data_IF_960154415181
#
_entry.id   IF_960154415181
#
_cell.length_a   1.000
_cell.length_b   1.000
_cell.length_c   1.000
_cell.angle_alpha   90.00
_cell.angle_beta   90.00
_cell.angle_gamma   90.00
#
_symmetry.space_group_name_H-M   'P 1'
#
loop_
_entity.id
_entity.type
_entity.pdbx_description
1 polymer ?
#
# COMPACT_ATOMS: atom_id res chain seq x y z
N UNK A 1 -14.35 -35.16 -16.23
CA UNK A 1 -13.17 -34.44 -17.60
C UNK A 1 -13.74 -34.75 -18.91
N UNK A 2 -14.09 -36.36 -19.23
CA UNK A 2 -14.85 -36.96 -20.35
C UNK A 2 -16.01 -36.42 -20.48
N UNK A 3 -16.85 -35.93 -19.28
CA UNK A 3 -18.45 -35.11 -18.94
C UNK A 3 -18.02 -33.73 -19.57
N UNK A 4 -16.81 -33.04 -19.04
CA UNK A 4 -16.69 -31.71 -18.93
C UNK A 4 -16.05 -31.24 -20.10
N UNK A 5 -16.83 -31.70 -21.79
CA UNK A 5 -16.34 -31.44 -23.16
C UNK A 5 -15.99 -30.69 -23.29
N UNK A 6 -14.27 -30.58 -23.87
CA UNK A 6 -13.57 -29.71 -24.10
C UNK A 6 -13.31 -28.32 -23.53
N UNK A 7 -13.95 -27.91 -22.22
CA UNK A 7 -14.15 -26.83 -21.34
C UNK A 7 -14.86 -25.41 -22.18
N UNK A 8 -16.38 -26.30 -22.06
CA UNK A 8 -17.25 -25.57 -22.39
C UNK A 8 -17.90 -24.74 -21.05
N UNK A 9 -16.87 -23.43 -20.61
CA UNK A 9 -17.15 -22.61 -20.16
C UNK A 9 -16.71 -23.18 -18.91
N UNK A 10 -16.14 -24.36 -18.30
CA UNK A 10 -15.37 -25.03 -17.09
C UNK A 10 -13.94 -24.13 -16.70
N UNK A 11 -13.72 -23.51 -15.31
CA UNK A 11 -12.79 -23.24 -14.50
C UNK A 11 -12.60 -24.06 -13.74
N UNK A 12 -11.16 -24.60 -13.47
CA UNK A 12 -10.33 -24.86 -12.65
C UNK A 12 -10.40 -24.10 -11.49
N UNK A 13 -10.54 -24.37 -10.10
CA UNK A 13 -10.67 -24.12 -9.33
C UNK A 13 -9.01 -23.80 -8.43
N UNK A 14 -8.67 -22.83 -8.28
CA UNK A 14 -6.85 -23.30 -7.79
C UNK A 14 -6.86 -23.03 -6.03
N UNK A 15 -7.72 -22.49 -5.39
CA UNK A 15 -7.40 -22.64 -3.88
C UNK A 15 -7.31 -23.96 -3.47
N UNK A 16 -6.21 -23.90 -2.67
CA UNK A 16 -6.00 -25.42 -1.64
C UNK A 16 -6.91 -25.58 -0.80
N UNK A 17 -7.74 -25.31 -0.03
CA UNK A 17 -8.27 -24.86 1.17
C UNK A 17 -9.81 -25.82 0.51
N UNK A 18 -10.08 -25.49 -1.35
CA UNK A 18 -11.67 -24.80 -1.33
C UNK A 18 -11.80 -26.65 -1.98
N UNK A 19 -13.05 -27.15 -1.22
CA UNK A 19 -13.48 -28.61 -1.93
C UNK A 19 -14.14 -28.36 -3.26
N UNK A 20 -14.39 -27.06 -4.06
CA UNK A 20 -14.83 -27.11 -5.27
C UNK A 20 -13.48 -27.52 -6.45
N UNK A 21 -13.63 -28.53 -7.04
CA UNK A 21 -12.38 -28.64 -8.42
C UNK A 21 -13.20 -28.04 -9.45
N UNK A 22 -13.57 -27.99 -10.17
CA UNK A 22 -14.32 -27.37 -11.32
C UNK A 22 -15.68 -26.39 -10.91
N UNK A 23 -15.68 -25.44 -11.69
CA UNK A 23 -17.09 -24.75 -11.61
C UNK A 23 -17.36 -24.02 -12.77
N UNK A 24 -18.68 -23.50 -12.80
CA UNK A 24 -19.05 -22.60 -14.00
C UNK A 24 -20.35 -22.37 -13.81
N UNK A 25 -20.84 -21.09 -13.88
CA UNK A 25 -21.82 -20.56 -13.61
C UNK A 25 -22.48 -21.03 -12.33
N UNK A 26 -23.46 -21.65 -12.03
CA UNK A 26 -24.05 -21.90 -10.58
C UNK A 26 -23.90 -23.72 -10.63
N UNK A 27 -22.70 -23.84 -11.54
CA UNK A 27 -22.49 -25.36 -11.26
C UNK A 27 -21.21 -25.70 -10.77
N UNK A 28 -21.34 -26.64 -10.15
CA UNK A 28 -20.08 -27.03 -9.23
C UNK A 28 -19.35 -28.57 -9.29
N UNK A 29 -18.46 -28.94 -9.35
CA UNK A 29 -17.83 -30.24 -9.51
C UNK A 29 -17.21 -30.83 -8.17
N UNK A 30 -16.77 -31.64 -7.12
CA UNK A 30 -16.44 -30.80 -6.23
C UNK A 30 -15.44 -31.98 -5.51
N UNK A 31 -14.26 -32.08 -4.52
CA UNK A 31 -13.30 -33.39 -4.41
C UNK A 31 -14.52 -34.55 -4.30
N UNK A 32 -13.92 -35.77 -5.47
CA UNK A 32 -14.49 -36.97 -4.94
C UNK A 32 -15.08 -37.38 -6.11
N UNK A 33 -15.79 -36.23 -7.25
CA UNK A 33 -16.62 -36.49 -8.09
C UNK A 33 -15.19 -36.34 -9.60
N UNK A 34 -14.07 -36.22 -9.14
CA UNK A 34 -13.03 -36.26 -9.82
C UNK A 34 -11.94 -37.44 -10.00
N UNK A 35 -11.61 -38.14 -11.62
CA UNK A 35 -10.88 -39.02 -11.46
C UNK A 35 -9.65 -39.22 -10.35
N UNK A 36 -9.32 -37.98 -9.34
CA UNK A 36 -8.63 -38.23 -8.56
C UNK A 36 -8.49 -36.68 -8.32
N UNK A 37 -7.24 -36.70 -7.05
CA UNK A 37 -7.26 -35.33 -6.53
C UNK A 37 -6.58 -33.77 -7.17
N UNK A 38 -6.77 -32.88 -7.69
CA UNK A 38 -6.31 -32.41 -8.51
C UNK A 38 -4.75 -31.77 -7.49
N UNK A 39 -3.77 -32.06 -8.29
CA UNK A 39 -2.26 -32.07 -7.19
C UNK A 39 -2.05 -30.59 -6.14
N UNK A 40 -2.67 -29.48 -5.93
CA UNK A 40 -2.41 -28.90 -4.85
C UNK A 40 -4.08 -28.15 -4.43
N UNK A 41 -4.65 -29.50 -3.91
CA UNK A 41 -5.90 -29.57 -3.32
C UNK A 41 -5.71 -30.67 -2.21
N UNK A 42 -4.91 -31.24 -1.97
CA UNK A 42 -4.07 -32.23 -1.24
C UNK A 42 -2.49 -32.36 -0.92
N UNK A 43 -2.05 -32.55 0.09
CA UNK A 43 -0.84 -32.90 0.84
C UNK A 43 -0.92 -34.21 0.68
N UNK A 44 -1.80 -35.11 0.78
CA UNK A 44 -1.31 -36.40 0.92
C UNK A 44 -0.74 -37.24 -0.05
N UNK A 45 0.68 -37.91 0.89
CA UNK A 45 2.07 -38.33 -0.32
C UNK A 45 1.43 -39.62 -1.01
N UNK A 46 0.56 -40.13 -1.19
CA UNK A 46 -0.09 -41.19 -1.85
C UNK A 46 -1.14 -40.54 -3.52
N UNK A 47 -1.78 -39.55 -3.59
CA UNK A 47 -2.18 -38.47 -4.39
C UNK A 47 -1.07 -38.98 -5.65
N UNK A 48 -1.95 -39.01 -6.81
CA UNK A 48 -1.15 -39.17 -8.13
C UNK A 48 -0.65 -37.63 -8.45
N UNK A 49 0.48 -37.83 -8.75
CA UNK A 49 1.11 -36.47 -9.53
C UNK A 49 1.02 -36.75 -10.69
N UNK A 50 1.20 -37.70 -11.53
CA UNK A 50 0.85 -38.46 -12.75
C UNK A 50 -0.53 -39.32 -13.16
N UNK A 51 -1.72 -39.38 -13.61
CA UNK A 51 -2.56 -39.83 -13.86
C UNK A 51 -2.19 -40.90 -15.10
N UNK A 52 -1.48 -40.52 -16.08
CA UNK A 52 -1.50 -40.98 -17.28
C UNK A 52 -0.56 -42.58 -16.84
N UNK A 53 0.47 -42.62 -16.07
CA UNK A 53 1.55 -43.64 -15.52
C UNK A 53 0.99 -44.01 -14.14
N UNK A 54 0.09 -42.90 -13.67
CA UNK A 54 -0.03 -43.54 -12.30
C UNK A 54 1.20 -43.29 -11.01
N UNK A 55 1.73 -42.26 -10.83
CA UNK A 55 2.44 -42.38 -10.28
C UNK A 55 2.23 -41.08 -8.99
N UNK A 56 2.47 -41.48 -7.32
CA UNK A 56 2.64 -40.71 -6.91
C UNK A 56 3.21 -39.47 -6.54
N UNK A 57 3.23 -39.10 -5.85
CA UNK A 57 4.40 -38.18 -4.91
C UNK A 57 5.11 -38.75 -4.33
N UNK A 58 4.61 -39.39 -3.34
CA UNK A 58 5.83 -40.64 -2.24
C UNK A 58 6.49 -41.15 -3.84
N UNK A 59 6.12 -42.17 -4.75
CA UNK A 59 7.14 -42.83 -5.84
C UNK A 59 7.88 -41.81 -6.19
N UNK A 60 7.75 -40.55 -6.16
CA UNK A 60 8.68 -39.30 -6.68
C UNK A 60 9.65 -38.89 -5.94
N UNK A 61 9.09 -39.03 -4.88
CA UNK A 61 10.10 -38.81 -3.69
C UNK A 61 10.90 -39.82 -3.28
N UNK A 62 10.59 -41.07 -3.14
CA UNK A 62 11.19 -42.28 -2.77
C UNK A 62 12.28 -42.67 -3.89
N UNK A 63 12.22 -42.40 -5.71
CA UNK A 63 12.81 -42.04 -6.63
C UNK A 63 13.79 -41.58 -6.41
N UNK A 64 13.58 -39.93 -6.31
CA UNK A 64 14.51 -39.70 -5.56
C UNK A 64 15.40 -39.47 -4.68
N UNK A 65 15.13 -40.06 -3.63
CA UNK A 65 15.91 -40.47 -2.31
C UNK A 65 16.91 -41.68 -2.56
N UNK A 66 16.24 -42.53 -3.04
CA UNK A 66 16.70 -43.72 -3.89
C UNK A 66 18.07 -43.39 -5.06
N UNK A 67 17.57 -42.73 -5.76
CA UNK A 67 19.07 -42.50 -7.09
C UNK A 67 19.17 -41.14 -7.23
N UNK A 68 18.96 -40.32 -6.21
CA UNK A 68 19.46 -38.50 -5.99
C UNK A 68 18.79 -37.97 -7.15
N UNK A 69 18.28 -38.50 -8.16
CA UNK A 69 17.62 -37.86 -9.52
C UNK A 69 16.71 -38.71 -9.53
N UNK A 70 15.58 -37.80 -10.55
CA UNK A 70 14.17 -38.64 -10.66
C UNK A 70 14.29 -39.57 -11.57
N UNK A 71 14.53 -40.81 -11.51
CA UNK A 71 14.23 -41.94 -12.74
C UNK A 71 12.75 -41.91 -13.43
N UNK A 72 11.71 -41.42 -12.50
CA UNK A 72 10.29 -41.61 -12.89
C UNK A 72 10.21 -40.21 -13.85
N UNK A 73 10.36 -39.33 -13.45
CA UNK A 73 10.60 -37.77 -14.15
C UNK A 73 10.89 -38.13 -15.79
N UNK A 74 12.37 -39.05 -15.74
CA UNK A 74 12.69 -39.48 -17.26
C UNK A 74 12.12 -40.49 -17.86
N UNK A 75 11.56 -41.26 -17.39
CA UNK A 75 10.54 -42.03 -17.92
C UNK A 75 9.08 -41.84 -18.47
N UNK A 76 9.02 -40.76 -17.56
CA UNK A 76 7.24 -39.94 -17.83
C UNK A 76 7.70 -39.50 -19.09
N UNK A 77 8.91 -38.67 -19.12
CA UNK A 77 9.69 -37.95 -20.26
C UNK A 77 9.44 -38.78 -21.58
N UNK A 78 9.83 -40.18 -21.80
CA UNK A 78 10.03 -40.93 -22.46
C UNK A 78 8.75 -41.68 -23.06
N UNK A 79 7.93 -41.87 -22.08
CA UNK A 79 6.45 -42.30 -22.16
C UNK A 79 5.75 -41.16 -23.29
N UNK A 80 5.49 -39.89 -22.93
CA UNK A 80 5.33 -39.25 -23.53
C UNK A 80 5.61 -38.66 -24.55
N UNK A 81 7.52 -38.67 -25.15
CA UNK A 81 7.66 -38.42 -25.87
C UNK A 81 6.91 -39.96 -27.20
N UNK A 82 6.73 -40.66 -26.55
CA UNK A 82 6.06 -42.06 -27.43
C UNK A 82 4.66 -41.76 -27.93
N UNK A 83 4.18 -40.75 -27.50
CA UNK A 83 2.63 -40.73 -27.72
C UNK A 83 1.70 -41.48 -26.76
N UNK A 84 1.99 -42.13 -25.34
CA UNK A 84 1.41 -42.83 -24.27
C UNK A 84 0.63 -42.37 -24.07
N UNK A 85 0.94 -40.62 -23.81
CA UNK A 85 -0.02 -39.85 -22.84
C UNK A 85 -1.43 -39.36 -23.08
N UNK A 86 -2.33 -39.02 -22.26
CA UNK A 86 -3.41 -38.01 -22.89
C UNK A 86 -3.94 -37.34 -21.19
N UNK A 87 -2.89 -36.68 -21.31
CA UNK A 87 -3.02 -35.71 -19.90
C UNK A 87 -4.39 -34.82 -20.00
N UNK A 88 -4.30 -34.44 -21.19
CA UNK A 88 -5.54 -33.93 -21.12
C UNK A 88 -6.88 -34.17 -20.57
N UNK A 89 -7.25 -35.63 -20.56
CA UNK A 89 -8.67 -35.93 -20.06
C UNK A 89 -8.12 -36.84 -19.11
N UNK A 90 -7.18 -37.50 -18.67
CA UNK A 90 -7.30 -38.15 -17.40
C UNK A 90 -6.48 -37.36 -16.18
N UNK A 91 -5.77 -36.15 -16.69
CA UNK A 91 -5.24 -35.63 -15.52
C UNK A 91 -6.04 -34.53 -15.14
N UNK A 92 -7.19 -34.63 -13.83
CA UNK A 92 -8.07 -33.06 -13.32
C UNK A 92 -7.53 -31.95 -13.77
N UNK A 93 -6.37 -31.46 -13.62
CA UNK A 93 -6.05 -30.06 -14.18
C UNK A 93 -6.14 -29.76 -15.62
N UNK A 94 -6.23 -30.83 -16.81
CA UNK A 94 -6.86 -30.40 -17.52
C UNK A 94 -5.24 -30.23 -18.75
N UNK A 95 -4.27 -30.41 -17.82
CA UNK A 95 -2.69 -29.92 -18.54
C UNK A 95 -1.25 -31.22 -18.09
N UNK A 96 -0.45 -30.63 -18.95
CA UNK A 96 0.90 -32.00 -18.17
C UNK A 96 1.05 -31.99 -17.29
N UNK A 97 1.32 -33.48 -16.57
CA UNK A 97 1.58 -33.88 -15.18
C UNK A 97 3.03 -33.12 -14.96
N UNK A 98 4.31 -32.94 -15.82
CA UNK A 98 5.48 -32.43 -15.77
C UNK A 98 5.58 -31.22 -14.84
N UNK A 99 4.90 -30.42 -15.18
CA UNK A 99 5.03 -29.52 -13.81
C UNK A 99 5.25 -29.34 -12.62
N UNK A 100 3.73 -30.31 -12.64
CA UNK A 100 4.00 -31.15 -10.68
C UNK A 100 5.15 -31.66 -10.28
N UNK A 101 5.50 -32.54 -11.38
CA UNK A 101 6.69 -33.55 -11.11
C UNK A 101 7.67 -32.87 -10.70
N UNK A 102 8.17 -32.05 -11.59
CA UNK A 102 9.45 -31.04 -11.43
C UNK A 102 9.24 -30.82 -9.77
N UNK A 103 7.96 -29.71 -9.27
CA UNK A 103 8.06 -29.42 -8.06
C UNK A 103 8.12 -30.45 -7.16
N UNK A 104 7.86 -31.42 -7.06
CA UNK A 104 8.06 -32.31 -6.36
C UNK A 104 9.36 -32.87 -6.34
N UNK A 105 10.17 -33.33 -7.12
CA UNK A 105 11.30 -33.32 -7.58
C UNK A 105 12.39 -32.54 -6.48
N UNK A 106 12.23 -30.57 -7.17
CA UNK A 106 12.90 -30.12 -6.20
C UNK A 106 12.62 -30.08 -4.81
N UNK A 107 11.26 -30.65 -4.18
CA UNK A 107 11.48 -30.67 -3.11
C UNK A 107 12.05 -31.51 -2.42
N UNK A 108 12.52 -32.94 -2.97
CA UNK A 108 12.87 -33.80 -2.94
C UNK A 108 14.35 -33.88 -2.32
N UNK A 109 15.03 -33.42 -3.51
CA UNK A 109 16.45 -32.78 -3.63
C UNK A 109 16.90 -31.41 -3.83
N UNK A 110 16.99 -30.60 -2.42
CA UNK A 110 17.31 -29.42 -2.49
C UNK A 110 18.44 -28.71 -2.69
N UNK A 111 19.53 -29.81 -2.33
CA UNK A 111 21.35 -29.22 -2.33
C UNK A 111 21.22 -29.57 -3.90
N UNK A 112 20.88 -29.47 -5.06
CA UNK A 112 21.31 -29.68 -6.38
C UNK A 112 20.61 -28.37 -7.29
N UNK A 113 20.94 -27.58 -6.66
CA UNK A 113 20.68 -25.90 -7.43
C UNK A 113 21.50 -25.52 -8.25
N UNK A 114 22.48 -26.37 -8.89
CA UNK A 114 23.42 -25.80 -9.91
C UNK A 114 23.05 -27.25 -11.31
N UNK A 115 22.29 -27.04 -11.80
CA UNK A 115 22.54 -28.17 -12.58
C UNK A 115 21.05 -27.88 -13.36
N UNK A 116 20.87 -27.31 -14.49
CA UNK A 116 19.72 -27.72 -15.63
C UNK A 116 18.28 -27.51 -15.72
N UNK A 117 17.87 -26.38 -14.96
CA UNK A 117 16.60 -26.01 -14.88
C UNK A 117 16.35 -24.81 -15.65
N UNK A 118 16.84 -24.72 -16.96
CA UNK A 118 15.98 -23.48 -18.08
C UNK A 118 14.85 -23.94 -17.82
N UNK A 119 14.27 -23.35 -17.52
CA UNK A 119 12.52 -23.40 -17.97
C UNK A 119 12.75 -22.89 -19.49
N UNK A 120 12.16 -23.90 -20.06
CA UNK A 120 12.18 -23.77 -21.06
C UNK A 120 10.77 -22.77 -21.73
N UNK A 121 10.23 -21.70 -20.70
CA UNK A 121 9.68 -20.36 -20.90
C UNK A 121 10.41 -19.55 -19.89
N UNK A 122 10.75 -19.02 -19.59
CA UNK A 122 11.16 -17.90 -18.73
C UNK A 122 10.96 -16.91 -18.50
N UNK A 123 10.67 -15.77 -17.76
CA UNK A 123 9.91 -14.92 -17.09
C UNK A 123 9.04 -13.96 -17.85
N UNK A 124 8.30 -14.31 -18.07
CA UNK A 124 6.87 -13.03 -18.49
C UNK A 124 5.60 -13.64 -17.81
N UNK A 125 5.30 -12.58 -16.72
CA UNK A 125 3.84 -12.16 -16.03
C UNK A 125 3.32 -11.83 -17.03
N UNK A 126 1.84 -12.17 -17.47
CA UNK A 126 0.77 -11.37 -18.56
C UNK A 126 0.56 -11.67 -19.65
N UNK A 127 -0.08 -12.33 -20.27
CA UNK A 127 -1.64 -12.11 -20.46
C UNK A 127 -2.43 -13.68 -20.85
N UNK A 128 -3.57 -13.46 -21.26
CA UNK A 128 -4.40 -14.45 -21.65
C UNK A 128 -3.58 -15.14 -22.99
N UNK A 129 -3.30 -15.92 -23.34
CA UNK A 129 -3.69 -17.29 -24.69
C UNK A 129 -3.11 -18.53 -23.95
N UNK A 130 -3.94 -19.69 -24.57
CA UNK A 130 -3.03 -20.90 -24.63
C UNK A 130 -3.04 -20.70 -26.18
N UNK A 131 -1.19 -21.00 -26.10
CA UNK A 131 -0.87 -21.25 -27.32
C UNK A 131 0.45 -22.00 -26.63
N UNK A 132 -0.37 -24.00 -27.23
CA UNK A 132 0.46 -24.73 -27.39
C UNK A 132 1.86 -24.73 -28.25
N UNK A 133 3.14 -25.44 -27.37
CA UNK A 133 4.33 -25.30 -27.64
C UNK A 133 4.97 -25.79 -29.62
N UNK A 134 3.71 -26.42 -30.41
CA UNK A 134 3.84 -26.71 -31.41
C UNK A 134 2.49 -26.02 -32.75
N UNK A 135 2.93 -25.44 -33.43
CA UNK A 135 1.76 -25.55 -34.37
C UNK A 135 2.61 -23.77 -35.00
N UNK A 136 2.27 -23.60 -36.62
CA UNK A 136 2.94 -22.37 -37.18
C UNK A 136 1.63 -21.42 -37.34
N UNK A 137 1.96 -19.90 -37.69
CA UNK A 137 1.00 -19.23 -37.45
C UNK A 137 0.53 -18.64 -38.90
N UNK A 138 -0.53 -18.25 -38.64
CA UNK A 138 -1.24 -17.65 -39.84
C UNK A 138 -2.31 -16.41 -39.12
N UNK A 139 -1.99 -15.68 -39.62
CA UNK A 139 -2.83 -14.35 -39.93
C UNK A 139 -3.84 -14.07 -39.87
N UNK A 140 -4.54 -13.21 -38.61
CA UNK A 140 -5.72 -11.65 -38.87
C UNK A 140 -7.14 -12.64 -38.90
N UNK A 141 -7.54 -11.53 -37.56
CA UNK A 141 -8.50 -10.47 -37.67
C UNK A 141 -9.85 -9.84 -36.73
N UNK A 142 -9.18 -9.06 -36.12
CA UNK A 142 -11.10 -8.82 -35.35
C UNK A 142 -11.60 -8.79 -34.35
N UNK A 143 -12.11 -7.28 -33.78
CA UNK A 143 -12.99 -7.19 -33.07
C UNK A 143 -13.70 -7.03 -32.04
N UNK A 144 -13.51 -6.86 -31.08
CA UNK A 144 -14.36 -6.39 -30.18
C UNK A 144 -14.87 -5.75 -28.32
N UNK A 145 -14.50 -4.91 -28.06
CA UNK A 145 -14.52 -4.64 -26.52
C UNK A 145 -16.48 -4.54 -26.81
N UNK A 146 -16.47 -5.47 -25.62
CA UNK A 146 -18.33 -5.40 -24.91
C UNK A 146 -17.75 -5.53 -23.53
N UNK A 147 -17.76 -4.10 -23.15
CA UNK A 147 -18.10 -3.71 -21.55
C UNK A 147 -19.52 -3.77 -20.79
N UNK A 148 -19.89 -5.15 -20.67
CA UNK A 148 -21.05 -5.66 -19.96
C UNK A 148 -21.53 -5.01 -18.50
N UNK A 149 -22.50 -3.99 -18.33
CA UNK A 149 -23.10 -3.03 -17.45
C UNK A 149 -23.95 -4.26 -16.40
N UNK A 150 -23.40 -5.33 -15.56
CA UNK A 150 -24.17 -5.83 -14.50
C UNK A 150 -23.52 -5.30 -13.24
N UNK A 151 -23.94 -4.07 -12.63
CA UNK A 151 -23.84 -3.83 -11.20
C UNK A 151 -24.45 -2.57 -10.86
N UNK A 152 -25.99 -3.15 -10.89
CA UNK A 152 -27.06 -1.85 -10.91
C UNK A 152 -27.13 -1.68 -9.60
N UNK A 153 -27.32 -2.71 -8.34
CA UNK A 153 -27.44 -2.23 -6.79
C UNK A 153 -26.35 -2.05 -5.35
N UNK A 154 -25.24 -3.14 -6.20
CA UNK A 154 -23.76 -3.11 -5.07
C UNK A 154 -23.31 -1.90 -5.49
N UNK A 155 -23.33 -0.81 -6.73
CA UNK A 155 -22.46 0.26 -6.69
C UNK A 155 -22.33 0.94 -5.88
N UNK A 156 -23.96 1.81 -5.16
CA UNK A 156 -23.82 2.92 -4.47
C UNK A 156 -22.98 2.77 -3.46
N UNK A 157 -22.87 1.67 -2.80
CA UNK A 157 -22.44 1.93 -1.07
C UNK A 157 -21.07 1.45 -1.74
N UNK A 158 -20.45 0.84 -2.44
CA UNK A 158 -18.81 0.83 -2.55
C UNK A 158 -18.27 2.07 -3.23
N UNK A 159 -19.13 2.67 -4.40
CA UNK A 159 -18.67 4.11 -4.77
C UNK A 159 -19.05 5.45 -3.86
N UNK A 160 -19.93 4.97 -3.20
CA UNK A 160 -20.09 6.25 -2.07
C UNK A 160 -18.87 6.25 -0.77
N UNK A 161 -18.16 4.72 -0.53
CA UNK A 161 -17.08 4.80 -0.06
C UNK A 161 -16.04 5.39 -0.31
N UNK A 162 -15.44 5.02 -1.81
CA UNK A 162 -14.32 5.36 -2.25
C UNK A 162 -14.13 7.33 -2.58
N UNK A 163 -15.12 7.89 -2.55
CA UNK A 163 -15.80 9.14 -3.11
C UNK A 163 -15.32 9.60 -1.31
N UNK A 164 -15.87 9.56 -0.35
CA UNK A 164 -15.58 9.79 1.34
C UNK A 164 -14.20 9.54 1.21
N UNK A 165 -13.96 8.55 1.20
CA UNK A 165 -11.99 8.58 1.32
C UNK A 165 -11.05 9.53 0.94
N UNK A 166 -11.57 9.36 -0.98
CA UNK A 166 -10.71 10.40 -1.22
C UNK A 166 -10.79 12.13 -0.93
N UNK A 167 -12.10 12.13 -0.40
CA UNK A 167 -12.15 13.70 0.02
C UNK A 167 -11.29 13.53 1.59
N UNK A 168 -11.95 12.95 2.27
CA UNK A 168 -10.86 12.57 3.60
C UNK A 168 -9.47 12.67 3.56
N UNK A 169 -8.49 12.12 2.42
CA UNK A 169 -7.45 12.45 2.20
C UNK A 169 -6.87 13.50 1.92
N UNK A 170 -8.25 13.98 1.12
CA UNK A 170 -7.85 15.52 0.46
C UNK A 170 -7.75 16.23 1.51
N UNK A 171 -8.32 16.13 2.90
CA UNK A 171 -8.80 17.19 3.44
C UNK A 171 -7.41 17.50 4.80
N UNK A 172 -6.70 16.86 5.05
CA UNK A 172 -5.78 16.41 5.67
C UNK A 172 -4.65 17.56 5.41
N UNK A 173 -4.60 17.58 4.06
CA UNK A 173 -3.53 18.81 3.43
C UNK A 173 -4.25 20.09 2.94
N UNK A 174 -5.49 19.87 2.81
CA UNK A 174 -6.10 21.63 2.86
C UNK A 174 -6.44 21.95 4.05
N UNK A 175 -7.11 21.59 4.42
CA UNK A 175 -7.50 22.54 5.84
C UNK A 175 -6.48 22.98 6.88
N UNK A 176 -5.40 22.39 7.07
CA UNK A 176 -4.13 23.18 7.80
C UNK A 176 -3.68 24.51 6.55
N UNK A 177 -3.56 24.83 5.39
CA UNK A 177 -3.23 25.82 4.39
C UNK A 177 -4.59 26.91 4.51
N UNK A 178 -5.74 26.16 4.96
CA UNK A 178 -7.26 26.93 4.38
C UNK A 178 -7.29 27.57 5.95
N UNK A 179 -7.16 27.44 7.23
CA UNK A 179 -6.85 27.61 8.57
C UNK A 179 -5.57 28.46 8.49
N UNK A 180 -4.64 28.49 7.88
CA UNK A 180 -3.58 29.67 7.98
C UNK A 180 -4.02 30.79 7.23
N UNK A 181 -4.46 30.25 5.72
CA UNK A 181 -5.43 31.37 4.98
C UNK A 181 -6.37 32.05 5.13
N UNK A 182 -7.48 31.71 6.69
CA UNK A 182 -8.54 32.46 7.22
C UNK A 182 -7.87 32.92 8.28
N UNK A 183 -6.68 33.21 8.99
CA UNK A 183 -5.84 33.42 9.56
C UNK A 183 -5.53 33.04 11.17
N UNK A 184 -5.96 31.79 11.38
CA UNK A 184 -5.35 30.94 12.30
C UNK A 184 -4.56 30.60 12.54
N UNK A 185 -3.71 30.78 13.88
CA UNK A 185 -2.25 30.68 14.15
C UNK A 185 -1.73 29.08 14.29
N UNK A 186 -1.07 28.80 13.58
CA UNK A 186 -0.19 27.85 13.79
C UNK A 186 -0.55 27.15 15.10
N UNK A 187 -0.50 28.05 16.77
CA UNK A 187 -0.42 27.20 17.77
C UNK A 187 -2.21 26.96 18.16
N UNK A 188 -3.07 27.40 17.56
CA UNK A 188 -4.29 27.25 17.12
C UNK A 188 -4.80 25.75 17.25
N UNK A 189 -3.72 25.70 15.73
CA UNK A 189 -4.30 24.50 14.77
C UNK A 189 -3.42 23.42 15.74
N UNK A 190 -2.42 23.30 16.41
CA UNK A 190 -1.81 22.42 16.94
C UNK A 190 -2.28 22.03 18.35
N UNK A 191 -2.93 22.90 18.61
CA UNK A 191 -4.12 22.52 20.16
C UNK A 191 -5.24 21.91 20.06
N UNK A 192 -5.82 22.09 18.78
CA UNK A 192 -6.66 21.17 18.44
C UNK A 192 -6.05 20.07 17.86
N UNK A 193 -5.36 19.98 17.01
CA UNK A 193 -4.70 18.61 16.94
C UNK A 193 -4.25 17.19 18.13
N UNK A 194 -3.92 18.24 18.93
CA UNK A 194 -3.27 17.33 20.43
C UNK A 194 -4.53 17.02 21.07
N UNK A 195 -5.55 17.71 20.90
CA UNK A 195 -6.81 17.44 21.06
C UNK A 195 -7.43 16.07 20.78
N UNK A 196 -7.72 15.67 19.87
CA UNK A 196 -7.85 15.35 18.80
C UNK A 196 -6.35 13.22 18.88
N UNK A 197 -5.69 14.05 19.12
CA UNK A 197 -4.65 12.63 18.56
C UNK A 197 -4.91 11.75 18.97
N UNK A 198 -5.34 11.46 20.24
CA UNK A 198 -5.62 10.02 20.60
C UNK A 198 -6.81 9.21 20.31
N UNK A 199 -8.06 10.27 19.92
CA UNK A 199 -8.97 9.29 19.26
C UNK A 199 -8.61 9.61 17.68
N UNK A 200 -8.21 10.07 17.12
CA UNK A 200 -7.71 9.78 15.92
C UNK A 200 -7.07 8.57 15.68
N UNK A 201 -5.81 8.34 16.63
CA UNK A 201 -5.19 7.31 17.08
C UNK A 201 -5.65 5.93 17.00
N UNK A 202 -7.22 5.96 17.58
CA UNK A 202 -7.97 5.01 17.77
C UNK A 202 -8.85 4.71 17.06
N UNK A 203 -9.06 5.35 16.34
CA UNK A 203 -9.77 5.22 14.55
C UNK A 203 -8.78 4.49 13.85
N UNK A 204 -7.59 5.26 13.94
CA UNK A 204 -6.74 4.20 12.93
C UNK A 204 -6.34 2.87 13.56
N UNK A 205 -6.06 2.59 14.30
CA UNK A 205 -6.07 1.49 14.76
C UNK A 205 -7.44 0.23 14.79
N UNK A 206 -8.65 1.02 14.89
CA UNK A 206 -9.60 0.57 14.34
C UNK A 206 -9.96 0.12 13.16
N UNK A 207 -9.84 0.98 12.18
CA UNK A 207 -9.47 0.56 10.67
C UNK A 207 -8.69 -0.22 9.90
N UNK A 208 -7.24 0.00 10.67
CA UNK A 208 -6.31 -1.04 10.66
C UNK A 208 -6.58 -2.48 10.90
N UNK A 209 -6.86 -2.47 12.47
CA UNK A 209 -7.70 -3.58 13.28
C UNK A 209 -8.88 -4.60 11.93
N UNK A 210 -9.29 -3.87 11.67
CA UNK A 210 -10.69 -4.00 10.67
C UNK A 210 -9.64 -4.78 8.92
N UNK A 211 -8.93 -3.86 8.43
CA UNK A 211 -8.50 -4.39 7.43
C UNK A 211 -7.57 -5.64 7.79
N UNK A 212 -6.74 -6.08 8.83
CA UNK A 212 -6.39 -7.41 8.85
C UNK A 212 -7.94 -8.05 8.89
N UNK A 213 -8.85 -8.03 10.15
CA UNK A 213 -9.70 -9.08 10.47
C UNK A 213 -10.27 -9.32 8.85
N UNK A 214 -10.34 -8.62 7.83
CA UNK A 214 -10.94 -8.86 6.67
C UNK A 214 -10.32 -9.32 5.44
N UNK A 215 -8.74 -8.92 5.40
CA UNK A 215 -7.86 -9.76 4.85
C UNK A 215 -7.50 -11.20 5.34
N UNK A 216 -7.74 -11.60 6.60
CA UNK A 216 -6.71 -12.87 7.41
C UNK A 216 -8.32 -13.52 7.53
N UNK A 217 -9.21 -13.43 7.57
CA UNK A 217 -10.65 -13.79 7.56
C UNK A 217 -10.78 -14.93 6.44
N UNK A 218 -10.82 -16.16 6.91
CA UNK A 218 -11.13 -17.36 6.18
C UNK A 218 -12.58 -17.11 5.14
N UNK A 219 -12.96 -17.24 3.94
CA UNK A 219 -14.19 -16.81 3.81
C UNK A 219 -14.89 -18.48 4.07
N UNK A 220 -16.01 -18.36 5.05
CA UNK A 220 -16.89 -19.50 5.15
C UNK A 220 -17.83 -20.09 3.67
N UNK A 221 -17.40 -21.17 3.30
CA UNK A 221 -18.08 -21.18 2.33
C UNK A 221 -19.22 -22.57 2.82
N UNK A 222 -20.56 -22.21 2.38
CA UNK A 222 -21.50 -23.32 2.32
C UNK A 222 -20.96 -24.47 1.63
N UNK A 223 -21.01 -26.00 2.33
CA UNK A 223 -20.88 -26.83 1.62
C UNK A 223 -22.16 -27.15 0.09
N UNK A 224 -20.88 -27.03 -0.70
CA UNK A 224 -21.77 -27.34 -2.31
C UNK A 224 -21.81 -25.93 -3.56
N UNK A 225 -21.60 -24.72 -2.73
CA UNK A 225 -21.63 -23.11 -3.61
C UNK A 225 -19.98 -22.85 -3.42
N UNK A 226 -20.47 -22.37 -5.46
CA UNK A 226 -19.07 -22.06 -5.52
C UNK A 226 -17.97 -20.55 -5.22
N UNK A 227 -17.44 -21.21 -3.98
CA UNK A 227 -17.50 -19.04 -3.39
C UNK A 227 -16.23 -19.45 -4.17
N UNK A 228 -15.90 -17.52 -4.89
CA UNK A 228 -15.35 -16.64 -4.95
C UNK A 228 -14.14 -16.62 -3.77
N UNK A 229 -13.12 -17.43 -4.29
CA UNK A 229 -11.85 -17.26 -3.42
C UNK A 229 -10.70 -16.44 -3.82
N UNK A 230 -10.77 -15.31 -3.22
CA UNK A 230 -9.57 -14.34 -3.28
C UNK A 230 -8.05 -14.49 -3.75
N UNK A 231 -7.63 -13.85 -5.21
CA UNK A 231 -6.69 -14.37 -6.10
C UNK A 231 -5.59 -14.57 -5.00
N UNK A 232 -4.62 -14.94 -4.76
CA UNK A 232 -3.48 -16.06 -3.93
C UNK A 232 -2.40 -14.68 -3.70
N UNK A 233 -2.24 -14.28 -5.46
CA UNK A 233 -1.39 -13.72 -5.40
C UNK A 233 -1.48 -11.72 -4.89
N UNK A 234 -2.60 -11.40 -5.21
CA UNK A 234 -3.55 -10.51 -4.73
C UNK A 234 -3.39 -11.12 -3.04
N UNK A 235 -4.00 -11.48 -2.55
CA UNK A 235 -3.74 -11.64 -1.22
C UNK A 235 -3.09 -11.86 -0.25
N UNK A 236 -1.85 -11.99 -0.94
CA UNK A 236 -0.33 -11.93 -0.47
C UNK A 236 0.01 -10.43 -0.59
N UNK A 237 0.07 -9.78 -1.59
CA UNK A 237 0.45 -8.49 -2.36
C UNK A 237 -1.03 -7.60 -0.82
N UNK A 238 -1.86 -7.48 -0.93
CA UNK A 238 -3.02 -7.06 0.42
C UNK A 238 -2.22 -7.52 1.85
N UNK A 239 -1.45 -8.07 1.36
CA UNK A 239 -1.14 -8.28 3.54
C UNK A 239 0.01 -7.84 3.34
N UNK A 240 1.13 -7.65 2.59
CA UNK A 240 2.50 -6.57 2.40
C UNK A 240 1.83 -5.61 2.75
N UNK A 241 1.12 -5.14 1.64
CA UNK A 241 0.92 -3.65 1.88
C UNK A 241 -0.29 -2.93 3.06
N UNK A 242 -0.92 -3.92 3.77
CA UNK A 242 -1.44 -3.42 4.77
C UNK A 242 -0.69 -3.86 6.33
N UNK A 243 0.66 -4.75 6.10
CA UNK A 243 1.80 -4.53 7.38
C UNK A 243 2.87 -3.38 6.61
N UNK A 244 2.61 -3.06 5.68
CA UNK A 244 3.86 -1.99 5.33
C UNK A 244 2.93 -0.68 6.07
N UNK A 245 1.75 -0.40 5.72
CA UNK A 245 1.17 1.01 6.56
C UNK A 245 1.03 0.69 7.48
N UNK A 246 0.71 -0.51 8.33
CA UNK A 246 1.01 -0.62 10.10
C UNK A 246 1.82 -0.27 10.35
N UNK A 247 3.51 -0.59 9.51
CA UNK A 247 4.83 -0.25 10.05
C UNK A 247 4.78 1.70 9.89
N UNK A 248 4.32 1.75 8.79
CA UNK A 248 4.77 3.34 8.15
C UNK A 248 4.08 4.41 9.54
N UNK A 249 2.59 4.06 10.09
CA UNK A 249 1.54 4.44 10.91
C UNK A 249 2.31 4.18 12.03
N UNK A 250 3.02 2.95 12.70
CA UNK A 250 3.30 2.90 13.80
C UNK A 250 4.65 3.52 14.34
N UNK A 251 5.29 3.84 12.98
CA UNK A 251 6.86 4.73 13.41
C UNK A 251 6.14 6.39 13.52
N UNK A 252 5.13 7.03 12.34
CA UNK A 252 4.79 8.45 12.62
C UNK A 252 3.89 8.12 14.25
N UNK A 253 3.15 7.12 14.69
CA UNK A 253 2.60 7.48 15.89
C UNK A 253 3.47 7.49 17.10
N UNK A 254 4.78 6.70 17.17
CA UNK A 254 5.78 6.35 17.85
C UNK A 254 7.11 7.69 17.87
N UNK A 255 7.23 8.22 16.68
CA UNK A 255 7.61 9.08 16.41
C UNK A 255 8.60 9.95 17.25
N UNK A 256 7.19 10.84 17.88
CA UNK A 256 7.36 12.34 19.13
C UNK A 256 7.69 11.57 19.91
N UNK A 257 7.99 10.85 20.63
CA UNK A 257 9.10 9.68 21.34
C UNK A 257 10.13 9.47 21.35
N UNK A 258 10.33 9.28 19.96
CA UNK A 258 12.15 8.51 19.10
C UNK A 258 12.43 10.39 19.13
N UNK A 259 11.88 11.03 18.50
CA UNK A 259 12.90 12.28 18.46
C UNK A 259 13.29 12.96 19.91
N UNK A 260 11.94 12.51 20.82
CA UNK A 260 12.65 13.26 22.54
C UNK A 260 13.22 12.29 22.85
N UNK A 261 13.76 11.40 22.53
CA UNK A 261 14.74 10.43 23.11
C UNK A 261 16.12 10.58 22.25
N UNK A 262 16.23 10.89 20.78
CA UNK A 262 17.53 10.71 20.44
C UNK A 262 17.40 12.36 20.54
N UNK A 263 17.46 13.71 20.58
CA UNK A 263 17.45 15.39 20.90
C UNK A 263 17.62 15.25 22.79
N UNK A 264 17.49 14.24 23.63
CA UNK A 264 17.66 14.41 24.99
C UNK A 264 16.48 15.06 25.86
N UNK A 265 15.15 14.18 25.85
CA UNK A 265 14.07 14.06 26.96
C UNK A 265 13.89 15.24 27.24
N UNK A 266 12.31 15.02 26.63
CA UNK A 266 11.24 15.91 27.03
C UNK A 266 11.33 17.25 27.74
N UNK A 267 11.20 18.39 26.89
CA UNK A 267 10.65 19.70 27.50
C UNK A 267 9.69 19.84 26.31
N UNK A 268 8.71 20.69 26.98
CA UNK A 268 7.21 21.45 26.55
C UNK A 268 8.62 22.59 25.56
N UNK A 269 8.06 22.74 24.20
CA UNK A 269 8.55 23.24 23.10
C UNK A 269 7.89 25.25 23.89
N UNK A 270 9.08 25.61 25.01
CA UNK A 270 9.63 26.69 25.32
C UNK A 270 10.21 26.65 24.04
N UNK A 271 9.65 27.41 22.81
CA UNK A 271 10.57 28.19 21.69
C UNK A 271 11.45 28.90 23.35
N UNK A 272 13.14 28.41 22.82
CA UNK A 272 14.46 28.99 23.14
C UNK A 272 14.16 30.29 22.59
N UNK A 273 13.21 31.28 22.87
CA UNK A 273 13.24 32.99 22.39
C UNK A 273 14.98 33.29 22.40
N UNK A 274 15.55 33.56 21.31
CA UNK A 274 16.73 34.25 21.03
C UNK A 274 16.48 35.14 22.49
N UNK A 275 16.90 35.98 23.44
CA UNK A 275 16.95 36.84 24.26
C UNK A 275 16.46 37.92 23.46
N UNK A 276 14.93 38.01 23.45
CA UNK A 276 14.51 38.96 22.60
C UNK A 276 13.17 40.18 23.64
N UNK A 277 14.07 41.47 23.40
CA UNK A 277 13.17 42.25 24.00
C UNK A 277 12.08 43.30 23.12
N UNK A 278 10.86 42.66 23.27
CA UNK A 278 10.30 43.76 22.58
C UNK A 278 10.11 44.93 23.48
N UNK A 279 10.00 46.07 22.71
CA UNK A 279 9.87 47.44 23.39
C UNK A 279 8.67 48.20 22.12
N UNK A 280 7.69 48.63 22.96
CA UNK A 280 6.72 49.60 21.93
C UNK A 280 6.94 51.01 22.49
N UNK A 281 7.04 51.69 21.17
CA UNK A 281 7.18 53.03 21.38
C UNK A 281 6.15 53.87 20.93
N UNK A 282 6.08 54.96 20.98
CA UNK A 282 4.81 55.59 20.60
C UNK A 282 5.36 56.68 19.52
N UNK A 283 4.61 56.48 18.63
CA UNK A 283 5.46 57.65 17.31
C UNK A 283 4.38 58.62 16.99
N UNK A 284 5.03 60.07 16.74
CA UNK A 284 4.48 61.26 16.77
C UNK A 284 4.71 61.63 15.18
N UNK A 285 3.88 61.98 14.52
CA UNK A 285 3.89 62.81 13.51
C UNK A 285 3.86 61.84 12.10
N UNK A 286 3.38 60.37 12.13
CA UNK A 286 2.79 59.78 11.13
C UNK A 286 1.24 59.86 10.62
N UNK A 287 1.20 60.54 9.39
CA UNK A 287 -0.03 60.51 8.96
C UNK A 287 -0.52 59.69 7.75
N UNK A 288 -0.06 58.84 6.97
CA UNK A 288 -0.58 58.02 6.53
C UNK A 288 0.42 56.58 6.35
N UNK A 289 -0.46 55.67 5.93
CA UNK A 289 0.61 54.36 5.12
C UNK A 289 1.80 54.42 4.72
N UNK A 290 1.98 55.44 3.82
CA UNK A 290 3.43 55.45 3.52
C UNK A 290 4.22 55.96 4.50
N UNK A 291 4.00 56.75 5.84
CA UNK A 291 4.67 57.38 6.72
C UNK A 291 4.84 56.55 7.65
N UNK A 292 4.11 55.19 7.86
CA UNK A 292 4.68 54.32 8.06
C UNK A 292 5.46 53.20 7.47
N UNK A 293 5.66 53.48 6.21
CA UNK A 293 6.84 52.55 5.67
C UNK A 293 8.14 53.03 5.76
N UNK A 294 8.28 54.54 5.59
CA UNK A 294 9.89 55.15 6.39
C UNK A 294 9.99 55.13 7.43
N UNK A 295 9.02 54.83 8.65
CA UNK A 295 9.45 54.68 10.28
C UNK A 295 9.83 53.05 9.94
N UNK A 296 9.44 51.97 9.09
CA UNK A 296 9.40 50.74 9.57
C UNK A 296 11.01 50.81 9.27
N UNK A 297 11.17 51.13 7.95
CA UNK A 297 12.34 51.03 7.11
C UNK A 297 13.72 51.58 7.58
N UNK A 298 13.70 52.65 8.59
CA UNK A 298 14.56 53.29 9.19
C UNK A 298 14.68 52.33 10.71
N UNK A 299 13.99 52.36 11.38
CA UNK A 299 13.91 51.21 12.35
C UNK A 299 14.72 49.86 12.34
N UNK A 300 14.02 48.99 10.68
CA UNK A 300 14.67 47.83 10.79
C UNK A 300 16.32 47.25 10.58
N UNK A 301 16.83 49.47 9.75
CA UNK A 301 18.36 48.94 9.60
C UNK A 301 19.22 49.27 10.56
N UNK A 302 18.64 49.79 12.29
CA UNK A 302 19.23 49.61 13.25
C UNK A 302 19.89 48.12 13.74
N UNK A 303 21.24 48.64 14.08
CA UNK A 303 22.16 47.14 14.62
C UNK A 303 21.33 46.24 15.84
N UNK A 304 20.88 45.56 15.82
CA UNK A 304 19.81 44.48 16.73
C UNK A 304 18.85 44.71 16.85
N UNK A 305 18.24 45.42 15.84
CA UNK A 305 16.84 45.15 15.56
C UNK A 305 16.29 43.89 14.40
N UNK A 306 15.62 42.41 15.57
CA UNK A 306 15.13 41.47 14.72
C UNK A 306 13.74 41.50 13.60
N UNK A 307 12.78 42.38 14.32
CA UNK A 307 11.99 42.95 13.37
C UNK A 307 11.10 44.00 13.79
N UNK A 308 10.64 45.03 13.39
CA UNK A 308 9.80 45.93 13.64
C UNK A 308 8.19 46.09 12.80
N UNK A 309 7.06 45.91 13.71
CA UNK A 309 5.40 46.61 13.38
C UNK A 309 5.22 47.64 13.59
N UNK A 310 4.95 48.92 12.54
CA UNK A 310 4.96 50.51 13.02
C UNK A 310 3.42 49.89 12.18
N UNK A 311 2.68 50.88 13.27
CA UNK A 311 0.91 51.18 12.91
C UNK A 311 1.18 52.76 12.38
N UNK A 312 0.87 53.42 11.39
CA UNK A 312 0.43 54.86 11.41
C UNK A 312 -1.25 55.10 12.45
N UNK A 313 -2.32 54.27 12.25
CA UNK A 313 -3.08 54.26 12.71
C UNK A 313 -3.29 54.44 13.94
N UNK A 314 -2.14 53.78 14.74
CA UNK A 314 -2.26 53.75 16.52
C UNK A 314 -1.25 54.57 16.94
N UNK A 315 -0.02 55.38 16.17
CA UNK A 315 0.94 55.94 16.17
C UNK A 315 2.00 55.33 17.03
N UNK A 316 2.01 53.72 16.69
CA UNK A 316 3.36 53.34 17.77
C UNK A 316 3.97 52.29 16.45
N UNK A 317 5.08 52.00 17.36
CA UNK A 317 6.09 51.00 16.87
C UNK A 317 6.41 49.83 17.45
N UNK A 318 6.07 48.43 17.52
CA UNK A 318 6.64 47.28 18.23
C UNK A 318 7.73 46.89 17.28
N UNK A 319 8.85 46.88 18.18
CA UNK A 319 10.57 46.45 17.72
C UNK A 319 10.93 45.36 18.57
N UNK A 320 11.42 44.25 17.91
CA UNK A 320 11.92 42.96 18.31
C UNK A 320 13.17 43.44 18.37
N UNK A 321 13.77 43.03 19.53
CA UNK A 321 15.76 43.33 19.98
C UNK A 321 15.70 42.05 19.79
N UNK A 322 17.29 41.68 19.05
CA UNK A 322 18.08 40.38 19.52
C UNK A 322 19.25 40.41 20.55
N UNK A 323 18.98 41.81 21.31
CA UNK A 323 20.09 41.82 22.36
C UNK A 323 19.27 43.15 23.01
N UNK A 324 20.34 44.10 24.07
CA UNK A 324 19.81 45.48 24.78
C UNK A 324 18.92 46.23 24.11
N UNK A 325 17.99 46.58 24.31
CA UNK A 325 17.00 48.01 23.61
C UNK A 325 17.58 49.13 23.17
N UNK A 326 17.78 49.84 22.35
CA UNK A 326 18.27 51.22 21.99
C UNK A 326 17.48 52.06 21.76
N UNK A 327 16.71 52.57 22.85
CA UNK A 327 15.89 53.28 22.27
C UNK A 327 16.24 55.48 21.63
N UNK A 328 17.07 55.38 22.17
CA UNK A 328 17.87 56.68 21.60
C UNK A 328 17.80 55.92 19.84
N UNK A 329 18.63 55.12 19.57
CA UNK A 329 18.79 54.87 18.05
C UNK A 329 17.79 54.69 17.22
N UNK A 330 16.62 54.53 17.83
CA UNK A 330 14.82 54.55 17.13
C UNK A 330 15.01 56.11 17.62
N UNK A 331 14.72 56.70 18.38
CA UNK A 331 14.06 58.52 18.54
C UNK A 331 14.90 59.07 17.32
N UNK A 332 16.36 58.70 17.09
CA UNK A 332 17.17 59.19 16.16
C UNK A 332 16.89 58.98 14.38
N UNK A 333 16.56 57.43 14.71
CA UNK A 333 16.17 57.21 13.20
C UNK A 333 14.95 57.57 12.86
N UNK A 334 14.00 57.78 13.42
CA UNK A 334 12.36 58.32 12.72
C UNK A 334 12.78 59.89 13.05
N UNK A 335 13.35 60.70 13.57
CA UNK A 335 13.85 61.71 13.31
C UNK A 335 14.32 62.31 12.51
N UNK A 336 15.14 61.65 11.56
CA UNK A 336 15.41 62.14 10.06
C UNK A 336 14.17 62.24 9.53
N UNK A 337 13.02 61.73 9.36
CA UNK A 337 12.08 61.72 8.67
C UNK A 337 10.90 62.81 9.49
N UNK A 338 11.35 63.17 10.13
CA UNK A 338 10.44 64.38 11.34
C UNK A 338 9.78 63.72 12.43
N UNK A 339 9.88 62.63 12.71
CA UNK A 339 8.53 61.94 13.70
C UNK A 339 9.88 61.88 14.46
N UNK A 340 8.68 61.99 15.91
CA UNK A 340 9.44 61.57 17.54
C UNK A 340 8.81 60.00 17.66
N UNK A 341 9.81 59.56 18.37
CA UNK A 341 9.74 58.14 18.86
C UNK A 341 9.53 58.46 20.84
N UNK A 342 8.64 57.76 21.40
CA UNK A 342 8.76 57.73 22.99
C UNK A 342 9.04 56.32 23.45
N UNK A 343 9.69 55.59 24.67
CA UNK A 343 9.39 54.03 24.80
C UNK A 343 8.14 54.32 25.44
N UNK A 344 7.37 53.40 25.32
CA UNK A 344 5.96 52.93 26.24
C UNK A 344 6.66 51.64 27.28
N UNK A 345 7.20 51.89 28.55
CA UNK A 345 7.30 50.99 29.40
C UNK A 345 6.31 51.02 30.54
#
# INVERSE_FOLDING_TARGET
LDQLGEHDGWRLCTSESCEVVYFRDDEVVVLGETRGVPFHKSEDPQRLVCFCFEHSVADVEADVAENGTSTIQVSIKAECKAGRDDCKRKNPQGRCCLGNVGQVVKRAAPDDADGGGAGCCGDKAAENEAESCCAPKTTASEASSATDNTTARSGLLASGGALVAAVLSSACCWLPLAAIGLGASSAGVGAFFEAWRVPLLLATVALLGSGFYLVYRKPRCAPGEACEVPNPRLQRFNRGMLWLTTVFVAVFAVFPEYVGAFTGGGGEVAEAAPTQTTVRYQVEGMTCAGCEGHAREAIEALPGVASVAVSYRDGSAEVVWSGQPNDAAVADAVAEFGYSATPLR
#
